data_IF_935978516737
#
_entry.id   IF_935978516737
#
_cell.length_a   1.000
_cell.length_b   1.000
_cell.length_c   1.000
_cell.angle_alpha   90.00
_cell.angle_beta   90.00
_cell.angle_gamma   90.00
#
_symmetry.space_group_name_H-M   'P 1'
#
loop_
_entity.id
_entity.type
_entity.pdbx_description
1 polymer ?
#
# COMPACT_ATOMS: atom_id res chain seq x y z
N UNK A 1 -18.47 22.77 -22.02
CA UNK A 1 -17.24 21.69 -20.47
C UNK A 1 -17.20 20.55 -20.95
N UNK A 2 -15.79 20.31 -20.74
CA UNK A 2 -15.41 18.97 -20.39
C UNK A 2 -15.70 18.86 -19.14
N UNK A 3 -16.26 17.64 -18.72
CA UNK A 3 -16.64 16.89 -17.46
C UNK A 3 -14.45 17.28 -16.60
N UNK A 4 -14.53 17.47 -15.22
CA UNK A 4 -13.12 17.69 -14.91
C UNK A 4 -13.40 16.67 -13.65
N UNK A 5 -12.81 15.38 -13.67
CA UNK A 5 -13.15 14.33 -12.94
C UNK A 5 -11.79 14.60 -11.33
N UNK A 6 -12.31 14.26 -9.86
CA UNK A 6 -11.40 14.16 -9.33
C UNK A 6 -9.81 13.42 -9.41
N UNK A 7 -10.00 12.13 -9.38
CA UNK A 7 -9.34 11.50 -9.39
C UNK A 7 -9.74 10.01 -10.20
N UNK A 8 -9.72 9.84 -11.44
CA UNK A 8 -9.87 8.89 -12.27
C UNK A 8 -8.32 7.48 -12.13
N UNK A 9 -8.78 6.54 -12.04
CA UNK A 9 -7.49 5.46 -12.52
C UNK A 9 -7.06 6.16 -14.00
N UNK A 10 -5.51 6.01 -13.57
CA UNK A 10 -4.58 6.24 -14.57
C UNK A 10 -3.59 5.23 -15.08
N UNK A 11 -4.08 4.31 -16.12
CA UNK A 11 -3.44 3.99 -17.02
C UNK A 11 -2.20 4.16 -17.77
N UNK A 12 -0.96 3.58 -17.09
CA UNK A 12 0.49 3.77 -17.68
C UNK A 12 1.02 3.07 -18.82
N UNK A 13 0.36 1.86 -19.28
CA UNK A 13 0.10 0.98 -20.06
C UNK A 13 0.69 -0.54 -20.00
N UNK A 14 1.41 -0.68 -19.23
CA UNK A 14 2.28 -2.22 -18.94
C UNK A 14 1.16 -2.85 -17.79
N UNK A 15 -0.01 -2.00 -16.66
CA UNK A 15 -0.71 -2.86 -16.10
C UNK A 15 -1.72 -4.22 -17.06
N UNK A 16 -2.06 -4.22 -18.20
CA UNK A 16 -2.65 -5.00 -18.63
C UNK A 16 -1.90 -6.39 -18.65
N UNK A 17 -0.57 -5.85 -19.05
CA UNK A 17 0.29 -6.79 -19.19
C UNK A 17 0.81 -7.98 -17.62
N UNK A 18 0.92 -7.13 -17.03
CA UNK A 18 1.40 -7.64 -15.53
C UNK A 18 0.03 -8.31 -14.75
N UNK A 19 -1.50 -7.81 -14.67
CA UNK A 19 -2.49 -8.72 -14.88
C UNK A 19 -2.28 -9.94 -15.58
N UNK A 20 -2.46 -10.12 -17.00
CA UNK A 20 -1.85 -10.58 -18.09
C UNK A 20 -1.26 -11.90 -17.59
N UNK A 21 -0.10 -11.68 -17.25
CA UNK A 21 0.76 -12.65 -16.60
C UNK A 21 1.02 -13.54 -15.40
N UNK A 22 -0.11 -12.93 -14.32
CA UNK A 22 -0.70 -13.50 -12.77
C UNK A 22 -1.61 -14.81 -13.55
N UNK A 23 -2.61 -14.51 -14.59
CA UNK A 23 -3.29 -15.33 -15.12
C UNK A 23 -2.77 -16.44 -16.01
N UNK A 24 -1.63 -16.14 -16.89
CA UNK A 24 -0.82 -16.81 -17.52
C UNK A 24 -0.03 -17.80 -16.78
N UNK A 25 0.50 -17.42 -15.55
CA UNK A 25 1.60 -17.88 -14.14
C UNK A 25 0.50 -18.82 -13.40
N UNK A 26 -0.91 -18.10 -13.58
CA UNK A 26 -1.60 -18.94 -12.64
C UNK A 26 -1.46 -18.39 -10.84
N UNK A 27 -0.60 -17.32 -10.68
CA UNK A 27 -0.73 -16.58 -9.59
C UNK A 27 -1.72 -15.59 -9.31
N UNK A 28 -3.44 -16.16 -9.22
CA UNK A 28 -4.48 -14.94 -8.93
C UNK A 28 -4.27 -15.59 -7.39
N UNK A 29 -3.35 -14.89 -6.99
CA UNK A 29 -3.79 -14.89 -5.32
C UNK A 29 -2.99 -14.29 -4.70
N UNK A 30 -3.36 -13.55 -3.23
CA UNK A 30 -2.45 -12.82 -3.11
C UNK A 30 -1.29 -12.52 -2.54
N UNK A 31 -0.34 -13.43 -3.24
CA UNK A 31 1.41 -13.41 -3.18
C UNK A 31 2.06 -14.09 -4.51
N UNK A 32 2.75 -13.87 -4.76
CA UNK A 32 3.61 -14.55 -6.09
C UNK A 32 4.88 -12.97 -6.41
N UNK A 33 5.02 -13.48 -7.53
CA UNK A 33 6.38 -12.70 -8.04
C UNK A 33 5.67 -11.08 -8.62
N UNK A 34 4.45 -11.26 -8.90
CA UNK A 34 4.39 -9.44 -8.94
C UNK A 34 4.32 -8.60 -7.82
N UNK A 35 4.13 -9.45 -7.22
CA UNK A 35 3.82 -8.70 -5.32
C UNK A 35 5.05 -8.51 -4.86
N UNK A 36 6.38 -9.79 -5.05
CA UNK A 36 7.88 -9.48 -4.84
C UNK A 36 8.53 -8.54 -5.31
N UNK A 37 8.22 -8.53 -6.67
CA UNK A 37 9.06 -7.14 -7.37
C UNK A 37 8.51 -5.87 -7.06
N UNK A 38 6.79 -5.96 -6.77
CA UNK A 38 6.50 -4.11 -6.29
C UNK A 38 7.18 -4.39 -4.94
N UNK A 39 6.87 -4.77 -3.95
CA UNK A 39 8.12 -4.67 -2.91
C UNK A 39 9.76 -4.22 -2.73
N UNK A 40 10.33 -5.28 -3.55
CA UNK A 40 11.61 -4.49 -4.13
C UNK A 40 11.92 -3.45 -4.45
N UNK A 41 10.88 -3.44 -6.18
CA UNK A 41 11.41 -2.06 -6.56
C UNK A 41 10.76 -0.53 -5.74
N UNK A 42 9.49 -0.89 -5.01
CA UNK A 42 9.42 0.21 -3.95
C UNK A 42 10.25 -0.09 -2.72
N UNK A 43 10.53 -0.88 -1.78
CA UNK A 43 12.04 -0.73 -1.10
C UNK A 43 13.12 0.11 -1.88
N UNK A 44 13.36 -0.65 -3.04
CA UNK A 44 14.72 0.39 -3.50
C UNK A 44 14.52 1.30 -3.96
N UNK A 45 13.18 2.46 -4.67
CA UNK A 45 13.02 3.48 -4.76
C UNK A 45 13.32 4.17 -3.68
N UNK A 46 12.46 4.12 -2.67
CA UNK A 46 12.19 4.63 -0.84
C UNK A 46 13.66 5.05 -0.83
N UNK A 47 14.76 3.62 -0.55
CA UNK A 47 15.75 4.14 -0.21
C UNK A 47 16.63 4.70 -1.10
N UNK A 48 16.64 4.98 -1.96
CA UNK A 48 17.15 6.23 -2.72
C UNK A 48 16.73 7.48 -2.78
N UNK A 49 16.11 7.92 -1.85
CA UNK A 49 15.42 9.15 -2.08
C UNK A 49 15.06 9.11 -0.30
N UNK A 50 15.43 8.15 0.91
CA UNK A 50 16.00 8.21 1.76
C UNK A 50 17.03 8.39 3.02
N UNK A 51 17.70 9.00 3.71
CA UNK A 51 18.66 8.68 4.46
C UNK A 51 18.76 7.26 4.64
N UNK A 52 17.99 6.39 4.92
CA UNK A 52 17.77 5.10 5.63
C UNK A 52 17.28 4.15 4.05
N UNK A 53 18.36 2.91 4.67
CA UNK A 53 16.99 1.45 4.00
C UNK A 53 15.21 1.50 4.63
N UNK A 54 14.65 1.51 3.24
CA UNK A 54 13.28 1.26 3.89
C UNK A 54 12.47 -0.11 3.26
N UNK A 55 12.38 -0.40 4.06
CA UNK A 55 11.41 -2.09 3.30
C UNK A 55 10.22 -1.76 3.46
N UNK A 56 9.45 -2.48 2.57
CA UNK A 56 7.69 -2.42 1.63
C UNK A 56 7.61 -3.57 2.27
N UNK A 57 6.06 -3.88 2.34
CA UNK A 57 5.33 -4.52 2.35
C UNK A 57 3.79 -4.50 2.10
N UNK A 58 3.49 -5.60 1.18
CA UNK A 58 1.84 -5.27 0.70
C UNK A 58 0.94 -5.66 1.27
N UNK A 59 -0.11 -4.82 1.04
CA UNK A 59 -1.28 -5.26 2.04
C UNK A 59 -2.35 -4.92 1.65
N UNK A 60 -3.56 -5.35 1.88
CA UNK A 60 -4.51 -5.00 0.92
C UNK A 60 -4.87 -3.76 1.05
N UNK A 61 -4.89 -2.85 2.23
CA UNK A 61 -5.45 -1.26 2.16
C UNK A 61 -4.51 -0.40 2.70
N UNK A 62 -4.56 0.64 2.88
CA UNK A 62 -3.81 1.46 3.87
C UNK A 62 -4.44 1.22 5.04
N UNK A 63 -5.43 1.32 5.43
CA UNK A 63 -6.07 0.63 6.49
C UNK A 63 -5.62 -0.52 7.46
N UNK A 64 -5.25 -1.93 6.57
CA UNK A 64 -4.53 -2.78 7.18
C UNK A 64 -3.17 -2.73 7.20
N UNK A 65 -2.83 -1.86 6.42
CA UNK A 65 -1.23 -1.22 6.84
C UNK A 65 -1.00 -0.62 8.09
N UNK A 66 -1.79 0.46 8.27
CA UNK A 66 -1.95 1.37 10.02
C UNK A 66 -1.80 0.21 10.72
N UNK A 67 -3.12 -0.72 10.62
CA UNK A 67 -3.69 -1.47 11.56
C UNK A 67 -2.29 -2.51 12.31
N UNK A 68 -1.60 -3.32 10.85
CA UNK A 68 -0.33 -3.88 11.44
C UNK A 68 0.98 -3.14 11.95
N UNK A 69 1.05 -1.99 11.49
CA UNK A 69 2.15 -0.98 12.00
C UNK A 69 1.89 -0.85 13.79
N UNK A 70 0.06 -0.55 13.97
CA UNK A 70 0.11 -0.17 15.60
C UNK A 70 0.25 -1.61 16.19
N UNK A 71 0.05 -2.78 15.47
CA UNK A 71 0.00 -4.14 16.13
C UNK A 71 1.80 -3.96 16.24
N UNK A 72 2.51 -3.59 15.40
CA UNK A 72 4.00 -4.27 15.42
C UNK A 72 4.81 -2.96 16.32
N UNK A 73 3.89 -1.85 16.66
CA UNK A 73 4.37 -0.99 17.76
C UNK A 73 4.11 -1.82 19.35
N UNK A 74 2.89 -2.19 19.43
CA UNK A 74 2.82 -3.35 20.57
C UNK A 74 1.61 -2.11 21.24
N UNK A 75 1.02 -1.39 20.28
CA UNK A 75 -0.42 -0.68 20.83
C UNK A 75 -1.86 -1.88 21.20
N UNK A 76 -1.91 -1.75 22.37
CA UNK A 76 -2.83 -2.14 23.16
C UNK A 76 -4.02 -1.66 23.43
N UNK A 77 -5.54 -2.51 24.12
CA UNK A 77 -6.53 -1.81 24.74
C UNK A 77 -5.78 -0.88 25.29
N UNK A 78 -6.11 0.62 25.58
CA UNK A 78 -6.28 0.94 27.12
C UNK A 78 -4.84 2.53 26.41
N UNK A 79 -4.13 2.18 25.56
CA UNK A 79 -3.27 3.24 25.30
C UNK A 79 -3.91 3.85 24.45
N UNK A 80 -2.99 5.40 24.27
CA UNK A 80 -3.35 6.62 23.49
C UNK A 80 -2.89 6.84 22.14
N UNK A 81 -3.38 7.06 20.84
CA UNK A 81 -2.46 7.04 20.00
C UNK A 81 -3.11 8.77 19.31
N UNK A 82 -2.12 9.03 19.22
CA UNK A 82 -2.52 10.79 18.69
C UNK A 82 -2.85 10.82 16.97
N UNK A 83 -4.07 11.41 16.80
CA UNK A 83 -4.63 11.15 15.52
C UNK A 83 -5.17 12.88 14.98
N UNK A 84 -5.00 12.73 13.66
CA UNK A 84 -5.07 14.07 13.18
C UNK A 84 -6.63 14.19 13.33
N UNK A 85 -7.16 15.38 13.20
CA UNK A 85 -8.46 15.82 13.36
C UNK A 85 -9.25 16.26 12.24
N UNK A 86 -8.44 16.26 11.11
CA UNK A 86 -8.89 16.50 10.02
C UNK A 86 -8.49 15.90 9.08
N UNK A 87 -8.98 14.62 8.96
CA UNK A 87 -8.24 13.11 7.75
C UNK A 87 -9.35 12.69 7.32
N UNK A 88 -9.44 11.52 6.72
CA UNK A 88 -10.06 10.73 6.12
C UNK A 88 -9.80 9.43 7.20
N UNK A 89 -11.38 8.98 7.72
CA UNK A 89 -11.56 7.91 8.72
C UNK A 89 -10.81 6.94 8.89
N UNK A 90 -10.06 6.06 7.87
CA UNK A 90 -9.02 5.24 8.19
C UNK A 90 -8.09 5.62 8.74
N UNK A 91 -7.47 6.59 9.13
CA UNK A 91 -6.36 7.04 9.94
C UNK A 91 -6.41 6.98 11.33
N UNK A 92 -8.32 6.96 11.70
CA UNK A 92 -8.59 6.44 13.16
C UNK A 92 -9.06 5.22 13.54
N UNK A 93 -10.00 4.68 12.47
CA UNK A 93 -10.43 3.38 12.13
C UNK A 93 -9.36 1.93 12.87
N UNK A 94 -8.19 2.01 12.38
CA UNK A 94 -7.76 0.94 12.63
C UNK A 94 -6.22 0.94 14.02
N UNK A 95 -6.90 2.08 15.16
CA UNK A 95 -6.60 2.77 16.18
C UNK A 95 -7.21 1.44 16.85
#
# INVERSE_FOLDING_TARGET
MSKIWLSLAHMGGSEQEFVREAFETNWVVPLGPNVDGFEHDLSQWLSTHCDREVHAVALSSGTAAIHLALIMLGVSKGDEVICQSFTFAASANPI
#
